data_IF_554149991365
#
_entry.id   IF_554149991365
#
_cell.length_a   1.000
_cell.length_b   1.000
_cell.length_c   1.000
_cell.angle_alpha   90.00
_cell.angle_beta   90.00
_cell.angle_gamma   90.00
#
_symmetry.space_group_name_H-M   'P 1'
#
loop_
_entity.id
_entity.type
_entity.pdbx_description
1 polymer ?
#
# COMPACT_ATOMS: atom_id res chain seq x y z
N UNK A 1 -34.68 55.04 23.56
CA UNK A 1 -33.20 54.46 23.24
C UNK A 1 -32.80 52.87 23.09
N UNK A 2 -33.31 52.03 22.14
CA UNK A 2 -33.35 50.72 21.94
C UNK A 2 -32.35 50.16 21.73
N UNK A 3 -31.08 49.89 22.25
CA UNK A 3 -29.87 49.55 21.89
C UNK A 3 -29.86 48.22 21.72
N UNK A 4 -30.18 47.72 20.60
CA UNK A 4 -30.15 46.49 20.04
C UNK A 4 -28.35 45.51 19.71
N UNK A 5 -28.18 44.88 20.68
CA UNK A 5 -26.67 43.93 20.82
C UNK A 5 -27.07 43.03 19.81
N UNK A 6 -27.01 43.47 18.52
CA UNK A 6 -26.22 42.58 17.34
C UNK A 6 -25.14 41.53 18.07
N UNK A 7 -25.64 40.69 18.47
CA UNK A 7 -24.70 39.31 18.96
C UNK A 7 -24.06 38.95 17.69
N UNK A 8 -22.90 38.86 17.32
CA UNK A 8 -21.85 38.48 16.27
C UNK A 8 -21.98 37.00 16.47
N UNK A 9 -22.42 36.04 15.81
CA UNK A 9 -22.63 34.83 15.95
C UNK A 9 -21.03 34.92 15.08
N UNK A 10 -20.34 33.93 15.76
CA UNK A 10 -19.28 33.45 15.26
C UNK A 10 -19.29 32.79 14.20
N UNK A 11 -19.47 32.90 13.21
CA UNK A 11 -19.09 31.91 11.81
C UNK A 11 -18.32 30.75 11.55
N UNK A 12 -19.01 29.67 11.59
CA UNK A 12 -18.08 28.33 12.33
C UNK A 12 -17.60 28.29 11.19
N UNK A 13 -15.85 28.61 11.22
CA UNK A 13 -15.24 28.04 10.13
C UNK A 13 -15.69 26.78 9.52
N UNK A 14 -15.86 26.58 8.07
CA UNK A 14 -16.08 25.95 7.70
C UNK A 14 -15.37 25.07 7.02
N UNK A 15 -14.07 25.87 6.89
CA UNK A 15 -12.48 24.94 6.32
C UNK A 15 -11.49 24.98 7.53
N UNK A 16 -11.03 23.84 8.10
CA UNK A 16 -9.75 24.35 8.83
C UNK A 16 -8.56 24.74 7.97
N UNK A 17 -7.91 25.33 8.13
CA UNK A 17 -6.49 25.55 7.63
C UNK A 17 -6.06 24.54 7.28
N UNK A 18 -5.17 24.22 5.94
CA UNK A 18 -5.29 23.08 5.37
C UNK A 18 -3.91 23.12 5.45
N UNK A 19 -2.85 21.88 5.53
CA UNK A 19 -1.95 21.30 5.91
C UNK A 19 -1.15 20.80 4.56
N UNK A 20 -0.35 21.64 4.05
CA UNK A 20 0.52 20.88 3.01
C UNK A 20 1.70 20.42 3.76
N UNK A 21 2.16 19.43 3.11
CA UNK A 21 2.84 17.85 3.38
C UNK A 21 3.43 17.59 2.81
N UNK A 22 4.37 16.97 2.51
CA UNK A 22 5.14 16.06 0.93
C UNK A 22 6.40 14.93 1.58
N UNK A 23 6.75 14.62 1.03
CA UNK A 23 8.18 13.60 0.89
C UNK A 23 8.52 13.23 -0.27
N UNK A 24 9.86 13.37 -0.55
CA UNK A 24 10.68 12.88 -1.72
C UNK A 24 11.99 11.72 -0.88
N UNK A 25 12.20 10.81 -1.92
CA UNK A 25 12.94 9.63 -1.55
C UNK A 25 13.49 8.98 -2.90
N UNK A 26 15.05 9.74 -3.07
CA UNK A 26 16.09 9.44 -4.06
C UNK A 26 16.66 7.83 -3.64
N UNK A 27 16.85 7.25 -4.57
CA UNK A 27 17.62 5.59 -4.64
C UNK A 27 18.77 5.68 -5.12
N UNK A 28 19.16 4.53 -4.73
CA UNK A 28 20.03 3.69 -5.55
C UNK A 28 20.20 2.44 -5.63
N UNK A 29 20.04 1.69 -6.54
CA UNK A 29 19.75 0.17 -6.48
C UNK A 29 20.93 -0.73 -7.62
N UNK A 30 21.57 -1.52 -7.29
CA UNK A 30 22.12 -2.71 -7.86
C UNK A 30 21.60 -3.84 -7.50
N UNK A 31 21.55 -4.69 -9.16
CA UNK A 31 20.79 -5.71 -9.10
C UNK A 31 22.17 -7.08 -9.99
N UNK A 32 22.59 -8.31 -9.43
CA UNK A 32 23.09 -8.51 -9.54
C UNK A 32 22.52 -10.24 -10.60
N UNK A 33 21.60 -9.88 -10.75
CA UNK A 33 20.58 -10.86 -11.90
C UNK A 33 21.39 -11.08 -13.01
N UNK A 34 21.57 -12.20 -13.04
CA UNK A 34 21.58 -12.62 -14.35
C UNK A 34 21.34 -12.20 -15.60
N UNK A 35 22.08 -11.82 -16.88
CA UNK A 35 20.96 -11.34 -17.98
C UNK A 35 19.88 -10.16 -17.65
N UNK A 36 19.96 -9.59 -16.54
CA UNK A 36 19.25 -8.30 -16.45
C UNK A 36 19.53 -7.74 -14.58
N UNK A 37 21.45 -7.26 -14.95
CA UNK A 37 22.18 -6.38 -13.92
C UNK A 37 21.76 -5.16 -14.35
N UNK A 38 21.61 -4.57 -13.27
CA UNK A 38 21.30 -3.38 -12.86
C UNK A 38 21.93 -2.58 -12.17
N UNK A 39 22.45 -1.14 -12.30
CA UNK A 39 22.55 -0.52 -11.40
C UNK A 39 22.25 1.47 -11.82
N UNK A 40 21.64 1.84 -10.79
CA UNK A 40 20.60 2.63 -11.55
C UNK A 40 20.10 4.15 -9.89
N UNK A 41 20.66 5.26 -9.79
CA UNK A 41 20.13 6.00 -9.55
C UNK A 41 18.74 6.35 -10.03
N UNK A 42 17.87 6.70 -9.15
CA UNK A 42 16.42 6.98 -9.29
C UNK A 42 15.61 8.32 -8.05
N UNK A 43 14.89 8.63 -8.50
CA UNK A 43 13.98 9.42 -7.48
C UNK A 43 12.72 8.66 -7.76
N UNK A 44 12.87 7.56 -6.71
CA UNK A 44 11.37 7.06 -6.56
C UNK A 44 9.96 6.98 -6.58
N UNK A 45 9.76 8.33 -5.37
CA UNK A 45 8.40 9.28 -5.16
C UNK A 45 9.32 10.56 -4.70
N UNK A 46 8.24 11.65 -5.27
CA UNK A 46 7.92 12.98 -5.20
C UNK A 46 6.85 13.13 -4.63
N UNK A 47 6.18 13.17 -3.98
CA UNK A 47 4.70 13.35 -3.51
C UNK A 47 4.37 14.85 -2.51
N UNK A 48 3.17 15.05 -2.86
CA UNK A 48 2.81 16.27 -2.17
C UNK A 48 1.00 16.08 -1.73
N UNK A 49 1.09 16.54 -0.37
CA UNK A 49 -0.08 16.43 0.28
C UNK A 49 -1.19 17.59 0.26
N UNK A 50 -2.58 17.84 0.45
CA UNK A 50 -3.28 18.48 1.22
C UNK A 50 -4.18 17.95 2.08
N UNK A 51 -4.29 18.01 3.48
CA UNK A 51 -4.78 17.18 4.06
C UNK A 51 -5.60 18.70 4.88
N UNK A 52 -7.15 18.54 5.44
CA UNK A 52 -7.69 19.55 6.32
C UNK A 52 -8.85 18.90 6.69
N UNK A 53 -10.03 19.61 7.23
CA UNK A 53 -11.41 19.49 7.85
C UNK A 53 -12.28 20.42 7.21
N UNK A 54 -13.32 19.88 7.21
CA UNK A 54 -14.77 20.43 6.57
C UNK A 54 -16.00 20.29 7.98
N UNK A 55 -16.28 21.23 8.48
CA UNK A 55 -17.57 21.29 9.32
C UNK A 55 -17.06 20.48 10.68
N UNK A 56 -15.90 20.47 11.01
CA UNK A 56 -15.45 19.39 11.83
C UNK A 56 -15.34 17.83 12.02
N UNK A 57 -16.24 17.33 11.40
CA UNK A 57 -16.69 16.40 11.13
C UNK A 57 -16.00 15.02 9.62
N UNK A 58 -15.61 16.14 9.24
CA UNK A 58 -15.02 15.49 7.38
C UNK A 58 -13.88 15.87 7.50
N UNK A 59 -12.84 14.82 7.30
CA UNK A 59 -11.30 15.12 7.21
C UNK A 59 -11.46 14.46 5.50
N UNK A 60 -10.85 15.50 4.39
CA UNK A 60 -10.27 15.44 3.01
C UNK A 60 -8.80 15.43 3.52
N UNK A 61 -8.22 14.54 2.37
CA UNK A 61 -6.97 14.69 1.32
C UNK A 61 -7.07 14.30 -0.09
N UNK A 62 -6.10 14.91 -0.32
CA UNK A 62 -5.60 15.45 -1.77
C UNK A 62 -3.53 14.73 -1.94
N UNK A 63 -3.74 13.96 -2.47
CA UNK A 63 -1.91 13.75 -2.75
C UNK A 63 -1.67 13.39 -4.24
N UNK A 64 -0.76 14.10 -4.81
CA UNK A 64 -0.52 14.42 -6.21
C UNK A 64 1.36 13.30 -5.79
N UNK A 65 1.82 12.51 -7.31
CA UNK A 65 2.83 12.08 -7.23
C UNK A 65 3.53 13.08 -8.36
N UNK A 66 4.30 13.34 -8.19
CA UNK A 66 4.99 14.25 -10.18
C UNK A 66 6.27 13.74 -10.29
N UNK A 67 6.50 12.42 -10.09
CA UNK A 67 7.64 11.74 -10.87
C UNK A 67 6.77 10.40 -10.86
N UNK A 68 7.26 10.04 -12.11
CA UNK A 68 7.41 8.66 -12.60
C UNK A 68 8.98 7.75 -12.10
N UNK A 69 9.20 6.83 -11.67
CA UNK A 69 10.36 5.87 -11.66
C UNK A 69 10.53 4.73 -12.39
N UNK A 70 10.09 5.21 -13.69
CA UNK A 70 10.25 3.39 -14.98
C UNK A 70 11.01 4.09 -15.74
N UNK A 71 11.81 2.99 -16.65
CA UNK A 71 12.53 3.39 -17.59
C UNK A 71 11.47 3.52 -18.68
N UNK A 72 10.37 3.05 -18.65
CA UNK A 72 9.12 3.55 -19.64
C UNK A 72 8.50 4.95 -18.59
N UNK A 73 8.57 5.74 -18.70
CA UNK A 73 8.08 7.07 -18.51
C UNK A 73 6.38 6.38 -18.26
N UNK A 74 6.20 6.41 -17.04
CA UNK A 74 4.34 6.52 -15.90
C UNK A 74 4.40 8.01 -16.45
N UNK A 75 2.86 7.93 -17.00
CA UNK A 75 2.38 9.83 -16.51
C UNK A 75 2.48 10.05 -15.28
N UNK A 76 3.21 11.32 -15.32
CA UNK A 76 3.66 12.34 -14.67
C UNK A 76 3.49 13.64 -14.77
N UNK A 77 2.42 14.19 -13.75
CA UNK A 77 1.50 13.81 -12.72
C UNK A 77 0.34 12.97 -12.51
N UNK A 78 0.18 12.38 -11.46
CA UNK A 78 -0.50 11.14 -11.10
C UNK A 78 -1.07 12.14 -9.63
N UNK A 79 -2.71 11.46 -9.77
CA UNK A 79 -3.57 11.37 -8.57
C UNK A 79 -3.00 10.31 -7.26
N UNK A 80 -2.72 10.41 -6.85
CA UNK A 80 -2.73 9.62 -6.10
C UNK A 80 -3.85 9.11 -4.88
N UNK A 81 -3.75 9.68 -3.91
CA UNK A 81 -5.27 9.65 -3.19
C UNK A 81 -6.01 10.98 -3.46
N UNK A 82 -7.78 10.91 -3.08
CA UNK A 82 -8.10 12.11 -3.36
C UNK A 82 -9.27 11.46 -2.66
N UNK A 83 -9.75 11.84 -1.36
CA UNK A 83 -11.17 11.41 -0.33
C UNK A 83 -11.63 12.25 0.40
N UNK A 84 -12.71 11.66 0.93
CA UNK A 84 -13.41 12.72 2.27
C UNK A 84 -14.46 11.72 3.20
N UNK A 85 -13.91 11.85 4.46
CA UNK A 85 -13.46 10.86 5.27
C UNK A 85 -15.09 11.29 6.72
N UNK A 86 -16.05 10.86 6.88
CA UNK A 86 -16.64 11.53 7.72
C UNK A 86 -16.46 10.89 8.72
N UNK A 87 -16.06 11.25 10.01
CA UNK A 87 -15.15 11.37 11.44
C UNK A 87 -15.74 11.71 12.55
N UNK A 88 -17.27 11.71 12.54
CA UNK A 88 -17.78 11.88 13.36
C UNK A 88 -18.17 11.16 14.83
N UNK A 89 -17.64 9.81 14.98
CA UNK A 89 -18.43 8.70 15.72
C UNK A 89 -16.97 7.68 15.38
N UNK A 90 -16.04 7.31 16.61
CA UNK A 90 -15.22 6.54 16.82
C UNK A 90 -15.43 5.20 16.15
N UNK A 91 -16.46 4.59 16.63
CA UNK A 91 -17.30 3.58 15.90
C UNK A 91 -17.62 3.31 14.73
N UNK A 92 -17.95 4.46 13.91
CA UNK A 92 -18.54 4.79 12.55
C UNK A 92 -17.96 5.68 11.71
N UNK A 93 -16.73 5.26 10.49
CA UNK A 93 -16.32 6.51 9.69
C UNK A 93 -16.53 5.59 8.10
N UNK A 94 -17.38 6.90 7.42
CA UNK A 94 -17.41 6.90 5.93
C UNK A 94 -16.37 7.50 4.91
N UNK A 95 -15.23 6.66 4.55
CA UNK A 95 -14.40 7.10 3.30
C UNK A 95 -14.91 7.24 1.96
N UNK A 96 -15.10 7.54 1.44
CA UNK A 96 -15.25 8.46 -0.17
C UNK A 96 -14.24 8.69 -1.12
N UNK A 97 -14.00 8.23 -2.31
CA UNK A 97 -12.97 8.50 -2.89
C UNK A 97 -11.71 7.60 -3.24
N UNK A 98 -10.95 7.91 -3.39
CA UNK A 98 -9.60 7.61 -4.42
C UNK A 98 -8.76 7.08 -3.10
N UNK A 99 -8.20 6.47 -2.38
CA UNK A 99 -7.78 5.50 -1.75
C UNK A 99 -6.97 4.29 -1.27
N UNK A 100 -6.28 4.18 -0.09
CA UNK A 100 -5.27 2.64 -0.40
C UNK A 100 -6.74 1.61 -0.11
N UNK A 101 -6.89 0.50 -0.34
CA UNK A 101 -7.46 -0.38 -0.40
C UNK A 101 -7.45 -1.27 1.11
N UNK A 102 -8.57 -1.51 2.06
CA UNK A 102 -8.46 -1.82 3.32
C UNK A 102 -8.17 -3.11 3.25
N UNK A 103 -7.05 -3.61 2.31
CA UNK A 103 -6.64 -5.03 3.05
C UNK A 103 -4.74 -5.25 3.33
N UNK A 104 -4.74 -6.27 4.32
CA UNK A 104 -3.51 -6.25 5.37
C UNK A 104 -3.16 -4.59 6.20
N UNK A 105 -2.46 -4.86 6.31
CA UNK A 105 -1.68 -3.98 7.68
C UNK A 105 -0.35 -2.87 6.79
N UNK A 106 0.17 -3.65 6.19
CA UNK A 106 1.25 -2.89 5.09
C UNK A 106 0.98 -2.31 3.61
N UNK A 107 -0.09 -3.01 3.27
CA UNK A 107 -0.67 -1.79 2.34
C UNK A 107 -1.17 -0.70 2.42
N UNK A 108 -2.21 -0.27 3.50
CA UNK A 108 -2.39 0.87 3.79
C UNK A 108 -1.30 2.46 4.28
N UNK A 109 0.13 1.36 4.69
CA UNK A 109 0.98 2.06 5.14
C UNK A 109 1.72 2.73 3.63
N UNK A 110 2.35 4.60 4.44
CA UNK A 110 2.74 5.45 3.39
C UNK A 110 4.55 4.16 3.11
N UNK A 111 4.88 4.39 1.84
CA UNK A 111 6.05 4.45 1.26
C UNK A 111 7.20 4.17 2.72
N UNK A 112 7.28 5.48 2.56
CA UNK A 112 8.08 6.29 4.04
C UNK A 112 8.50 5.80 5.62
N UNK A 113 7.09 5.01 5.87
CA UNK A 113 6.89 4.51 6.95
C UNK A 113 6.99 3.04 7.14
N UNK A 114 6.85 1.90 5.99
CA UNK A 114 6.79 0.64 5.82
C UNK A 114 7.77 -0.10 6.96
N UNK A 115 8.87 0.36 7.06
CA UNK A 115 10.47 0.53 7.34
C UNK A 115 11.53 -0.43 6.54
N UNK A 116 10.97 -1.16 5.67
CA UNK A 116 11.60 -1.39 4.78
C UNK A 116 11.68 -0.44 3.31
N UNK A 117 12.52 -0.60 2.25
CA UNK A 117 12.67 0.34 0.93
C UNK A 117 11.80 -0.43 0.03
N UNK A 118 11.45 -1.62 0.31
CA UNK A 118 10.46 -2.02 -1.04
C UNK A 118 9.32 -2.64 0.08
N UNK A 119 8.36 -2.82 -0.68
CA UNK A 119 6.74 -3.16 -0.10
C UNK A 119 7.54 -4.99 -0.18
N UNK A 120 6.91 -5.67 1.06
CA UNK A 120 7.05 -7.41 0.58
C UNK A 120 5.99 -8.08 -0.61
N UNK A 121 6.67 -9.07 -0.90
CA UNK A 121 6.55 -9.67 -2.49
C UNK A 121 5.00 -10.11 -2.78
N UNK A 122 4.43 -10.32 -1.33
CA UNK A 122 3.16 -10.73 -1.58
C UNK A 122 2.30 -9.60 -1.21
N UNK A 123 2.59 -8.49 -0.81
CA UNK A 123 1.69 -7.23 -1.11
C UNK A 123 2.14 -6.22 -2.29
N UNK A 124 3.14 -6.52 -2.61
CA UNK A 124 3.56 -5.85 -4.18
C UNK A 124 2.91 -6.88 -5.32
N UNK A 125 2.57 -8.05 -4.96
CA UNK A 125 2.33 -8.97 -6.38
C UNK A 125 0.49 -9.21 -5.64
N UNK A 126 0.00 -8.80 -4.85
CA UNK A 126 -1.54 -9.50 -4.45
C UNK A 126 -1.84 -8.42 -3.75
N UNK A 127 -1.64 -6.84 -3.91
CA UNK A 127 -2.55 -6.01 -3.46
C UNK A 127 -2.60 -4.98 -4.17
N UNK A 128 -2.54 -4.55 -5.60
CA UNK A 128 -2.42 -3.91 -6.66
C UNK A 128 -1.48 -2.70 -6.59
N UNK A 129 -0.22 -3.65 -6.86
CA UNK A 129 1.33 -2.52 -6.75
C UNK A 129 1.59 -3.28 -8.22
N UNK A 130 2.24 -4.37 -8.02
CA UNK A 130 2.64 -5.18 -9.72
C UNK A 130 1.77 -7.05 -9.74
N UNK A 131 0.38 -6.08 -9.51
CA UNK A 131 -0.44 -7.01 -9.44
C UNK A 131 -0.59 -8.43 -10.44
N UNK A 132 -0.55 -9.48 -10.07
CA UNK A 132 -0.89 -11.14 -10.49
C UNK A 132 -1.72 -10.78 -11.56
N UNK A 133 -2.54 -10.02 -11.83
CA UNK A 133 -3.55 -9.98 -12.28
C UNK A 133 -3.63 -9.36 -13.37
N UNK A 134 -2.39 -8.71 -13.57
CA UNK A 134 -1.80 -7.71 -14.72
C UNK A 134 -2.79 -6.03 -14.80
N UNK A 135 -3.10 -6.16 -13.04
CA UNK A 135 -3.66 -4.69 -13.02
C UNK A 135 -2.35 -3.33 -12.94
N UNK A 136 -2.86 -2.66 -13.78
CA UNK A 136 -1.30 -1.40 -13.67
C UNK A 136 -1.18 -0.74 -12.06
N UNK A 137 0.07 -0.35 -12.50
CA UNK A 137 0.45 -0.27 -10.69
C UNK A 137 -0.47 1.20 -9.99
N UNK A 138 -1.19 0.63 -9.23
CA UNK A 138 -2.12 1.36 -8.31
C UNK A 138 -1.76 2.27 -7.00
N UNK A 139 -0.22 1.45 -7.01
CA UNK A 139 0.06 1.60 -5.34
C UNK A 139 -0.89 1.32 -4.03
N UNK A 140 -1.71 -0.20 -4.60
CA UNK A 140 -2.78 -0.81 -3.69
C UNK A 140 -4.07 0.35 -3.60
N UNK A 141 -3.89 1.22 -4.48
CA UNK A 141 -5.63 2.15 -4.56
C UNK A 141 -6.47 1.76 -5.64
N UNK A 142 -7.35 1.95 -5.01
CA UNK A 142 -8.85 2.01 -6.07
C UNK A 142 -9.98 3.35 -5.40
N UNK A 143 -10.69 3.64 -6.41
CA UNK A 143 -11.97 4.54 -6.13
C UNK A 143 -13.28 3.66 -5.34
N UNK A 144 -13.39 3.80 -4.45
CA UNK A 144 -15.05 3.52 -3.59
C UNK A 144 -15.38 3.93 -2.72
N UNK A 145 -15.81 3.27 -1.97
CA UNK A 145 -16.70 3.86 -0.22
C UNK A 145 -16.16 2.93 0.64
N UNK A 146 -15.85 3.05 1.60
CA UNK A 146 -15.36 2.53 2.80
C UNK A 146 -16.08 2.69 3.97
N UNK A 147 -16.63 1.91 5.11
CA UNK A 147 -16.95 2.04 6.54
C UNK A 147 -15.97 1.37 7.36
N UNK A 148 -15.93 2.30 8.54
CA UNK A 148 -14.94 1.37 9.05
C UNK A 148 -15.12 1.99 10.99
N UNK A 149 -14.40 1.17 11.71
CA UNK A 149 -14.81 1.71 12.96
C UNK A 149 -14.09 1.06 14.21
N UNK A 150 -14.00 1.79 15.31
CA UNK A 150 -12.77 1.17 16.62
C UNK A 150 -14.11 0.87 17.66
N UNK A 151 -14.21 -0.54 18.12
CA UNK A 151 -15.26 -1.06 19.07
C UNK A 151 -14.57 -1.14 20.50
N UNK A 152 -15.30 -1.66 21.38
CA UNK A 152 -14.71 -1.97 22.97
C UNK A 152 -13.70 -1.62 23.61
N UNK A 153 -13.91 -0.38 23.58
CA UNK A 153 -12.81 0.18 24.43
C UNK A 153 -12.63 -0.06 25.95
N UNK A 154 -11.04 -0.03 26.34
CA UNK A 154 -10.46 -0.23 27.85
C UNK A 154 -10.98 0.79 28.29
N UNK A 155 -10.97 -0.02 29.66
CA UNK A 155 -10.70 1.76 30.65
C UNK A 155 -10.09 2.86 30.35
N UNK A 156 -8.64 2.58 30.10
CA UNK A 156 -8.39 3.86 28.84
C UNK A 156 -8.70 4.53 27.98
N UNK A 157 -9.54 4.07 27.44
CA UNK A 157 -10.26 4.57 26.10
C UNK A 157 -9.17 4.02 24.75
N UNK A 158 -8.48 3.23 24.83
CA UNK A 158 -8.09 2.45 23.76
C UNK A 158 -9.06 1.77 23.31
N UNK A 159 -9.03 1.13 22.23
CA UNK A 159 -9.74 0.43 21.63
C UNK A 159 -9.39 -1.10 21.46
N UNK A 160 -10.11 -2.28 21.50
CA UNK A 160 -9.35 -3.53 21.34
C UNK A 160 -10.02 -4.23 20.01
N UNK A 161 -11.07 -3.67 19.37
CA UNK A 161 -11.19 -4.42 18.09
C UNK A 161 -11.29 -2.95 17.15
N UNK A 162 -11.26 -3.09 16.00
CA UNK A 162 -11.62 -2.22 14.73
C UNK A 162 -12.07 -3.55 13.62
N UNK A 163 -13.03 -2.35 12.72
CA UNK A 163 -13.76 -3.70 11.93
C UNK A 163 -13.38 -2.36 10.41
N UNK A 164 -13.44 -2.96 9.10
CA UNK A 164 -13.26 -2.25 7.74
C UNK A 164 -14.10 -2.91 6.74
N UNK A 165 -14.55 -2.53 6.17
CA UNK A 165 -15.16 -2.61 4.89
C UNK A 165 -15.45 -1.67 3.87
N UNK A 166 -15.20 -2.22 2.41
CA UNK A 166 -15.39 -0.97 1.63
C UNK A 166 -15.87 -1.65 0.18
N UNK A 167 -16.16 -0.79 -0.83
CA UNK A 167 -16.93 -1.56 -2.67
C UNK A 167 -16.06 -0.24 -3.30
N UNK A 168 -15.09 -1.13 -4.16
CA UNK A 168 -14.16 -0.66 -5.13
C UNK A 168 -14.92 -0.77 -6.19
N UNK A 169 -14.27 -0.05 -7.63
CA UNK A 169 -14.11 -0.66 -8.63
C UNK A 169 -13.55 -1.34 -9.40
N UNK A 170 -12.30 -2.10 -8.47
CA UNK A 170 -11.67 -3.34 -9.45
C UNK A 170 -10.51 -3.12 -9.92
N UNK A 171 -10.63 -1.62 -10.23
CA UNK A 171 -9.37 -1.73 -11.50
C UNK A 171 -8.04 -0.95 -11.23
N UNK A 172 -8.19 0.15 -9.93
CA UNK A 172 -7.44 0.87 -9.22
C UNK A 172 -7.31 2.53 -9.71
N UNK A 173 -6.32 2.97 -9.40
CA UNK A 173 -5.56 4.27 -9.33
C UNK A 173 -6.62 4.89 -10.82
N UNK A 174 -7.31 5.83 -10.54
CA UNK A 174 -7.28 6.77 -12.03
C UNK A 174 -8.48 6.21 -13.22
N UNK A 175 -9.03 5.46 -12.79
CA UNK A 175 -9.88 3.97 -13.73
C UNK A 175 -11.04 3.67 -13.40
N UNK A 176 -12.01 4.51 -14.58
CA UNK A 176 -13.42 3.74 -14.29
C UNK A 176 -13.34 2.13 -14.29
N UNK A 177 -14.68 2.04 -13.71
CA UNK A 177 -14.86 0.59 -13.51
C UNK A 177 -15.36 0.12 -15.60
N UNK A 178 -14.87 -1.39 -15.49
CA UNK A 178 -14.64 -2.10 -16.75
C UNK A 178 -16.18 -2.43 -17.04
N UNK A 179 -16.40 -3.60 -16.21
CA UNK A 179 -17.08 -4.87 -16.13
C UNK A 179 -18.32 -4.16 -15.38
N UNK A 180 -18.32 -3.17 -14.64
CA UNK A 180 -19.43 -3.01 -14.21
C UNK A 180 -19.40 -4.15 -12.55
N UNK A 181 -19.08 -4.74 -12.42
CA UNK A 181 -18.47 -4.90 -11.02
C UNK A 181 -17.91 -4.13 -10.17
N UNK A 182 -18.27 -4.86 -8.75
CA UNK A 182 -17.34 -4.30 -7.83
C UNK A 182 -16.80 -5.38 -6.81
N UNK A 183 -15.44 -4.85 -6.49
CA UNK A 183 -14.50 -5.65 -5.06
C UNK A 183 -15.34 -5.25 -3.52
N UNK A 184 -15.52 -6.45 -3.49
CA UNK A 184 -16.07 -6.17 -1.55
C UNK A 184 -14.52 -6.69 -1.18
N UNK A 185 -13.92 -5.63 -0.30
CA UNK A 185 -12.67 -5.62 0.68
C UNK A 185 -12.82 -5.34 1.78
N UNK A 186 -12.46 -6.03 2.79
CA UNK A 186 -12.14 -5.54 4.18
C UNK A 186 -11.20 -6.44 4.74
N UNK A 187 -11.37 -5.91 6.35
CA UNK A 187 -11.16 -6.30 7.45
C UNK A 187 -11.23 -6.24 8.96
N UNK A 188 -10.78 -7.19 9.89
CA UNK A 188 -11.21 -7.16 11.15
C UNK A 188 -9.50 -7.34 11.94
N UNK A 189 -10.02 -6.67 13.38
CA UNK A 189 -8.49 -6.60 13.52
C UNK A 189 -8.92 -6.69 15.29
N UNK A 190 -7.87 -7.19 16.40
CA UNK A 190 -7.86 -7.22 17.55
C UNK A 190 -6.25 -6.42 18.27
N UNK A 191 -6.65 -5.91 18.99
CA UNK A 191 -6.05 -4.82 19.43
C UNK A 191 -5.40 -5.55 21.25
N UNK A 192 -5.23 -6.55 21.53
CA UNK A 192 -5.07 -7.24 23.06
C UNK A 192 -4.15 -6.09 23.93
N UNK A 193 -2.84 -5.96 23.24
CA UNK A 193 -2.49 -5.07 24.29
C UNK A 193 -1.77 -3.64 23.40
N UNK A 194 -1.13 -2.79 24.54
CA UNK A 194 -0.87 -2.12 23.81
C UNK A 194 0.20 -1.85 22.75
N UNK A 195 0.42 -1.78 21.19
CA UNK A 195 1.20 -1.62 19.99
C UNK A 195 0.97 -2.75 19.63
N UNK A 196 -0.26 -3.92 19.58
CA UNK A 196 -0.12 -4.82 18.93
C UNK A 196 -1.01 -4.89 18.36
N UNK A 197 -1.55 -5.71 17.06
CA UNK A 197 -2.83 -5.87 16.78
C UNK A 197 -2.55 -7.10 15.79
N UNK A 198 -3.64 -7.92 15.31
CA UNK A 198 -3.67 -8.82 14.89
C UNK A 198 -5.05 -9.40 14.31
N UNK A 199 -5.00 -9.27 12.93
CA UNK A 199 -5.91 -9.46 11.85
C UNK A 199 -6.03 -10.24 10.69
N UNK A 200 -7.43 -10.43 10.24
CA UNK A 200 -8.05 -11.16 9.27
C UNK A 200 -8.55 -10.15 8.21
N UNK A 201 -8.11 -10.57 6.53
CA UNK A 201 -8.40 -9.95 5.54
C UNK A 201 -9.56 -10.41 4.12
N UNK A 202 -10.48 -9.83 3.75
CA UNK A 202 -11.16 -10.70 2.47
C UNK A 202 -11.00 -9.58 1.70
N UNK A 203 -11.30 -10.34 0.29
CA UNK A 203 -11.16 -9.70 -1.09
C UNK A 203 -12.16 -10.28 -2.15
N UNK A 204 -12.93 -9.70 -2.73
CA UNK A 204 -13.82 -10.93 -3.70
C UNK A 204 -14.30 -9.75 -4.50
N UNK A 205 -13.56 -9.90 -5.85
CA UNK A 205 -14.01 -8.64 -6.98
C UNK A 205 -13.19 -9.94 -8.43
N UNK A 206 -13.23 -8.46 -9.64
CA UNK A 206 -13.15 -9.11 -10.65
C UNK A 206 -11.97 -7.95 -10.71
N UNK A 207 -10.76 -8.37 -11.83
CA UNK A 207 -10.25 -7.45 -12.79
C UNK A 207 -10.31 -7.19 -14.49
N UNK A 208 -11.03 -6.37 -15.25
CA UNK A 208 -11.44 -6.13 -16.89
C UNK A 208 -10.40 -5.44 -16.75
N UNK A 209 -10.24 -6.18 -18.48
CA UNK A 209 -9.71 -5.49 -20.09
C UNK A 209 -10.64 -5.54 -20.83
N UNK A 210 -10.52 -4.18 -21.49
CA UNK A 210 -11.70 -4.11 -23.07
C UNK A 210 -10.67 -4.28 -23.87
N UNK A 211 -10.86 -5.71 -24.78
CA UNK A 211 -10.12 -5.63 -26.16
C UNK A 211 -11.71 -5.82 -27.22
N UNK A 212 -10.90 -6.04 -28.43
CA UNK A 212 -11.58 -5.94 -29.87
C UNK A 212 -12.88 -7.00 -29.54
N UNK A 213 -12.74 -8.07 -28.93
CA UNK A 213 -13.70 -9.25 -28.71
C UNK A 213 -14.83 -8.71 -27.55
N UNK A 214 -14.55 -8.11 -27.23
CA UNK A 214 -15.36 -7.22 -25.91
C UNK A 214 -14.84 -7.26 -24.62
N UNK A 215 -15.49 -7.00 -23.43
CA UNK A 215 -15.15 -6.96 -22.24
C UNK A 215 -14.56 -8.27 -21.67
N UNK A 216 -13.36 -8.89 -21.14
CA UNK A 216 -13.26 -9.85 -20.57
C UNK A 216 -12.90 -9.38 -18.55
N UNK A 217 -13.82 -10.30 -17.94
CA UNK A 217 -13.50 -10.24 -16.50
C UNK A 217 -12.93 -11.05 -15.55
N UNK A 218 -11.48 -11.44 -15.25
CA UNK A 218 -11.17 -11.75 -14.54
C UNK A 218 -11.70 -12.05 -12.86
N UNK A 219 -12.16 -13.26 -12.27
CA UNK A 219 -12.93 -13.50 -11.21
C UNK A 219 -11.72 -13.25 -9.72
N UNK A 220 -11.10 -13.21 -8.71
CA UNK A 220 -10.39 -13.09 -8.23
C UNK A 220 -11.01 -12.79 -6.41
N UNK A 221 -10.53 -14.25 -5.59
CA UNK A 221 -10.72 -13.98 -4.26
C UNK A 221 -9.18 -13.86 -3.79
N UNK A 222 -9.33 -13.43 -2.28
CA UNK A 222 -8.17 -13.13 -1.67
C UNK A 222 -8.15 -12.94 -0.08
N UNK A 223 -7.22 -13.77 0.45
CA UNK A 223 -7.64 -13.94 2.10
C UNK A 223 -6.04 -12.91 2.85
N UNK A 224 -6.02 -12.43 3.35
CA UNK A 224 -4.86 -12.56 4.58
C UNK A 224 -4.66 -12.65 6.03
N UNK A 225 -3.93 -13.01 6.37
CA UNK A 225 -3.70 -12.74 8.18
C UNK A 225 -2.30 -12.05 8.34
N UNK A 226 -2.46 -10.65 8.87
CA UNK A 226 -1.60 -10.45 9.64
C UNK A 226 -1.38 -9.64 10.98
N UNK A 227 -0.32 -10.18 11.40
CA UNK A 227 0.10 -9.40 12.93
C UNK A 227 1.09 -8.21 12.97
N UNK A 228 1.24 -7.59 13.61
CA UNK A 228 2.26 -6.79 14.32
C UNK A 228 2.18 -6.23 15.59
N UNK A 229 3.43 -5.95 16.05
CA UNK A 229 3.68 -5.64 17.88
C UNK A 229 4.86 -3.96 17.22
N UNK A 230 4.56 -3.37 17.57
CA UNK A 230 5.63 -2.12 17.56
C UNK A 230 5.24 -1.80 19.43
N UNK A 231 6.78 -1.55 20.18
CA UNK A 231 6.81 -1.30 21.20
C UNK A 231 8.34 -0.83 21.51
N UNK A 232 8.61 -0.42 22.05
CA UNK A 232 9.63 0.43 22.52
C UNK A 232 10.97 0.86 21.10
N UNK A 233 10.22 1.10 20.53
CA UNK A 233 11.04 1.24 19.19
C UNK A 233 11.24 0.26 18.27
N UNK A 234 10.77 -1.34 18.71
CA UNK A 234 10.73 -2.51 18.18
C UNK A 234 9.46 -2.43 16.71
N UNK A 235 9.97 -3.27 16.21
CA UNK A 235 8.90 -2.92 15.07
C UNK A 235 8.83 -4.51 14.89
N UNK A 236 7.72 -5.46 14.86
CA UNK A 236 7.41 -6.85 14.42
C UNK A 236 6.55 -6.86 13.74
N UNK A 237 6.64 -7.26 12.31
CA UNK A 237 5.50 -7.83 11.64
C UNK A 237 5.44 -8.56 10.79
N UNK A 238 4.53 -9.49 10.54
CA UNK A 238 3.99 -10.93 9.69
C UNK A 238 3.14 -10.58 9.07
N UNK A 239 2.79 -11.62 7.67
CA UNK A 239 1.50 -10.99 7.09
C UNK A 239 1.89 -12.45 5.93
N UNK A 240 0.79 -12.95 5.58
CA UNK A 240 0.49 -13.72 4.77
C UNK A 240 -0.83 -13.47 3.88
N UNK A 241 -0.62 -13.81 2.69
CA UNK A 241 -1.26 -13.21 1.66
C UNK A 241 -1.81 -15.00 0.70
N UNK A 242 -2.92 -15.40 0.56
CA UNK A 242 -3.27 -16.07 -0.40
C UNK A 242 -4.73 -15.87 -1.69
N UNK A 243 -3.77 -15.44 -2.47
CA UNK A 243 -5.07 -14.91 -3.83
C UNK A 243 -5.34 -16.38 -4.71
N UNK A 244 -6.19 -16.31 -5.28
CA UNK A 244 -7.22 -16.82 -6.36
C UNK A 244 -7.75 -16.42 -7.69
N UNK A 245 -7.51 -16.80 -8.52
CA UNK A 245 -7.81 -16.04 -10.07
C UNK A 245 -6.87 -16.13 -10.79
N UNK A 246 -7.57 -15.90 -12.03
CA UNK A 246 -6.49 -15.71 -13.35
C UNK A 246 -5.65 -14.69 -13.27
N UNK A 247 -4.81 -14.15 -14.63
CA UNK A 247 -4.56 -12.94 -14.96
C UNK A 247 -4.42 -12.46 -16.14
N UNK A 248 -4.06 -11.48 -16.38
CA UNK A 248 -3.55 -11.23 -18.10
C UNK A 248 -1.96 -11.70 -18.20
N UNK A 249 -1.78 -11.97 -19.19
CA UNK A 249 -0.20 -12.34 -20.14
C UNK A 249 0.71 -11.01 -19.74
N UNK A 250 -0.06 -9.96 -20.03
CA UNK A 250 0.86 -8.98 -19.29
C UNK A 250 0.13 -7.77 -18.39
N UNK A 251 1.63 -7.23 -17.99
CA UNK A 251 0.47 -5.85 -17.08
C UNK A 251 0.27 -4.90 -17.88
N UNK A 252 -0.77 -4.01 -17.50
CA UNK A 252 -1.44 -3.06 -18.10
C UNK A 252 -0.46 -1.88 -17.64
N UNK A 253 0.16 -1.18 -18.45
CA UNK A 253 0.69 0.19 -18.44
C UNK A 253 0.16 1.09 -19.25
N UNK A 254 -0.15 2.13 -18.47
CA UNK A 254 -0.61 3.59 -19.11
C UNK A 254 -1.11 3.97 -20.47
N UNK A 255 0.41 3.33 -20.99
CA UNK A 255 0.71 3.67 -22.66
C UNK A 255 0.31 2.67 -23.65
N UNK A 256 -0.36 1.12 -22.97
CA UNK A 256 -0.48 -0.17 -23.54
C UNK A 256 -2.30 0.35 -23.58
N UNK A 257 -2.63 0.32 -24.86
CA UNK A 257 -4.37 -0.12 -25.07
C UNK A 257 -4.57 -1.22 -23.87
N UNK A 258 -5.81 -0.87 -23.13
CA UNK A 258 -6.42 -1.99 -22.82
C UNK A 258 -6.99 -3.50 -23.86
N UNK A 259 -6.48 -3.44 -24.85
CA UNK A 259 -6.65 -4.30 -25.86
C UNK A 259 -6.34 -5.88 -25.59
N UNK A 260 -5.25 -5.87 -24.89
CA UNK A 260 -4.48 -6.94 -24.80
C UNK A 260 -4.96 -7.93 -23.27
N UNK A 261 -5.85 -9.04 -23.91
CA UNK A 261 -6.89 -9.23 -23.57
C UNK A 261 -6.32 -11.06 -23.12
N UNK A 262 -5.46 -11.17 -23.18
CA UNK A 262 -5.14 -12.76 -23.49
C UNK A 262 -4.43 -13.05 -22.08
N UNK A 263 -5.20 -14.48 -21.56
CA UNK A 263 -4.98 -14.94 -20.17
C UNK A 263 -4.03 -15.69 -19.76
N UNK A 264 -3.16 -15.86 -18.85
CA UNK A 264 -2.14 -16.53 -18.59
C UNK A 264 -2.27 -17.67 -17.82
N UNK A 265 -2.52 -18.44 -18.40
CA UNK A 265 -2.58 -19.65 -17.58
C UNK A 265 -1.68 -20.61 -17.18
N UNK A 266 -0.15 -20.14 -18.11
CA UNK A 266 1.08 -20.51 -17.64
C UNK A 266 0.95 -20.81 -16.11
N UNK A 267 0.82 -19.04 -15.74
CA UNK A 267 0.82 -18.90 -13.70
C UNK A 267 0.34 -19.42 -13.25
N UNK A 268 -1.18 -20.13 -13.60
CA UNK A 268 -1.87 -20.86 -12.79
C UNK A 268 -3.05 -19.90 -12.05
N UNK A 269 -3.80 -20.34 -11.45
CA UNK A 269 -4.93 -19.75 -10.63
C UNK A 269 -4.62 -19.20 -9.13
N UNK A 270 -3.82 -19.94 -8.62
CA UNK A 270 -3.04 -19.72 -7.49
C UNK A 270 -1.62 -18.49 -7.08
N UNK A 271 -1.79 -17.95 -6.10
CA UNK A 271 -0.56 -17.27 -5.96
C UNK A 271 -0.64 -17.08 -4.02
N UNK A 272 0.29 -16.89 -3.48
CA UNK A 272 0.76 -16.77 -1.93
C UNK A 272 1.87 -15.96 -1.98
N UNK A 273 2.25 -15.58 -0.86
CA UNK A 273 3.30 -15.25 0.20
C UNK A 273 2.82 -15.02 1.53
N UNK A 274 3.97 -14.58 2.22
CA UNK A 274 4.61 -14.65 3.30
C UNK A 274 5.83 -13.86 3.70
N UNK A 275 5.50 -12.89 4.39
CA UNK A 275 7.08 -11.98 4.94
C UNK A 275 7.07 -11.99 6.69
N UNK A 276 8.19 -12.10 7.11
CA UNK A 276 8.57 -11.30 8.51
C UNK A 276 9.19 -10.67 8.52
N UNK A 277 9.26 -9.74 9.50
CA UNK A 277 10.10 -8.91 9.93
C UNK A 277 10.43 -8.22 11.05
N UNK A 278 11.76 -7.64 10.95
CA UNK A 278 11.89 -7.36 12.58
C UNK A 278 12.82 -5.94 12.47
N UNK A 279 12.63 -4.98 12.81
CA UNK A 279 13.51 -3.66 13.14
C UNK A 279 13.71 -3.34 14.60
N UNK A 280 14.84 -3.46 15.15
CA UNK A 280 15.64 -3.03 16.42
C UNK A 280 15.99 -1.85 16.48
N UNK A 281 15.82 -0.96 17.66
CA UNK A 281 16.86 0.10 17.92
C UNK A 281 17.99 -0.21 18.21
N UNK A 282 19.39 0.29 17.65
CA UNK A 282 20.52 -0.02 18.47
C UNK A 282 20.63 1.74 19.17
N UNK A 283 20.03 2.21 18.60
CA UNK A 283 20.12 4.04 19.01
C UNK A 283 18.86 4.51 18.92
N UNK A 284 18.24 4.68 19.85
CA UNK A 284 16.55 4.75 20.26
C UNK A 284 15.94 5.82 19.51
N UNK A 285 15.06 5.78 18.25
CA UNK A 285 14.89 7.39 17.37
C UNK A 285 15.88 7.42 16.15
N UNK A 286 17.03 6.63 15.94
CA UNK A 286 18.25 7.20 15.34
C UNK A 286 18.73 5.98 14.75
N UNK A 287 19.28 4.99 15.10
CA UNK A 287 19.46 4.16 14.76
C UNK A 287 18.87 2.93 14.80
N UNK A 288 18.85 2.37 13.67
CA UNK A 288 17.83 0.75 13.63
C UNK A 288 18.83 -0.28 12.61
N UNK A 289 18.57 -1.61 12.92
CA UNK A 289 19.09 -2.07 12.49
C UNK A 289 17.65 -3.26 12.00
N UNK A 290 17.76 -3.63 10.88
CA UNK A 290 16.38 -4.60 10.41
C UNK A 290 16.68 -5.76 9.51
N UNK A 291 15.70 -6.94 9.90
CA UNK A 291 15.97 -8.21 9.02
C UNK A 291 14.34 -8.34 8.66
N UNK A 292 13.86 -8.95 7.49
CA UNK A 292 12.93 -9.55 6.66
C UNK A 292 13.37 -10.47 5.91
N UNK A 293 12.44 -11.92 6.19
CA UNK A 293 12.46 -13.06 5.38
C UNK A 293 11.22 -12.95 4.61
N UNK A 294 10.93 -12.56 2.98
CA UNK A 294 10.09 -12.12 2.37
C UNK A 294 9.92 -13.39 1.03
N UNK A 295 8.58 -14.22 0.87
CA UNK A 295 8.84 -15.22 0.42
C UNK A 295 7.48 -14.88 -0.73
N UNK A 296 7.43 -15.59 -2.05
CA UNK A 296 6.19 -15.27 -2.37
C UNK A 296 6.34 -16.67 -3.69
N UNK A 297 5.19 -16.96 -3.55
CA UNK A 297 5.01 -18.34 -4.65
C UNK A 297 4.10 -17.80 -5.73
N UNK A 298 4.30 -17.40 -6.86
CA UNK A 298 3.45 -17.13 -8.14
C UNK A 298 2.09 -18.03 -8.42
N UNK A 299 2.39 -19.34 -8.45
CA UNK A 299 1.64 -20.33 -8.72
C UNK A 299 1.19 -21.29 -7.83
N UNK A 300 1.93 -20.65 -5.99
CA UNK A 300 1.30 -21.05 -5.02
C UNK A 300 2.08 -22.43 -4.97
N UNK A 301 3.45 -22.63 -5.90
CA UNK A 301 4.24 -24.16 -5.79
C UNK A 301 5.76 -23.17 -5.86
N UNK A 302 6.32 -24.48 -4.60
CA UNK A 302 7.88 -23.98 -4.36
C UNK A 302 8.43 -23.88 -5.17
N UNK A 303 8.55 -24.70 -6.67
CA UNK A 303 9.22 -24.94 -7.83
C UNK A 303 9.39 -23.38 -8.62
N UNK A 304 8.41 -22.33 -8.26
CA UNK A 304 8.51 -21.19 -8.95
C UNK A 304 8.73 -20.11 -7.74
N UNK A 305 8.66 -20.74 -6.50
CA UNK A 305 9.02 -19.96 -5.11
C UNK A 305 9.87 -18.34 -5.69
N UNK A 306 10.34 -17.50 -5.22
CA UNK A 306 10.96 -16.51 -5.01
C UNK A 306 11.15 -16.17 -3.28
N UNK A 307 12.57 -15.75 -3.02
CA UNK A 307 12.47 -15.75 -1.86
C UNK A 307 13.92 -14.40 -1.28
N UNK A 308 13.49 -13.59 -0.89
CA UNK A 308 14.32 -12.30 -0.35
C UNK A 308 15.22 -12.48 1.19
N UNK A 309 16.26 -12.90 1.47
CA UNK A 309 16.91 -12.75 2.48
C UNK A 309 17.26 -11.27 2.99
N UNK A 310 16.54 -10.28 3.70
CA UNK A 310 17.01 -8.84 3.73
C UNK A 310 17.30 -8.15 4.97
N UNK A 311 18.71 -8.04 4.80
CA UNK A 311 19.13 -6.89 6.42
C UNK A 311 19.49 -6.03 5.89
N UNK A 312 19.08 -4.47 6.79
CA UNK A 312 19.73 -3.40 6.47
C UNK A 312 19.25 -2.58 7.39
N UNK A 313 20.36 -1.11 7.68
CA UNK A 313 19.56 -0.32 8.77
C UNK A 313 19.08 1.17 8.00
N UNK A 314 18.88 1.73 9.44
CA UNK A 314 18.09 2.72 8.97
C UNK A 314 19.11 4.13 10.15
N UNK A 315 19.28 5.19 9.61
CA UNK A 315 20.16 6.37 9.86
C UNK A 315 18.99 7.48 10.08
N UNK A 316 18.91 8.14 11.14
CA UNK A 316 17.86 9.60 11.26
C UNK A 316 19.12 10.47 11.16
N UNK A 317 19.43 11.17 10.43
CA UNK A 317 20.17 12.21 10.90
C UNK A 317 19.38 13.37 11.59
N UNK A 318 18.52 13.92 11.33
CA UNK A 318 17.52 15.18 12.11
C UNK A 318 16.35 14.51 11.66
N UNK A 319 15.12 15.04 12.75
CA UNK A 319 14.08 14.71 12.46
C UNK A 319 13.50 14.69 10.86
N UNK A 320 12.88 13.86 10.32
CA UNK A 320 12.52 13.80 8.91
C UNK A 320 13.36 13.45 7.86
N UNK A 321 14.67 13.44 7.96
CA UNK A 321 16.11 13.07 6.97
C UNK A 321 16.14 11.71 7.50
N UNK A 322 15.83 10.58 7.20
CA UNK A 322 16.71 9.03 7.19
C UNK A 322 17.05 8.52 5.71
N UNK A 323 18.36 8.18 6.35
CA UNK A 323 19.31 7.29 5.09
C UNK A 323 18.29 5.79 5.43
N UNK A 324 18.62 4.94 4.39
CA UNK A 324 18.17 3.30 4.50
C UNK A 324 19.43 3.03 3.65
N UNK A 325 19.78 1.67 4.33
CA UNK A 325 20.44 0.89 3.62
C UNK A 325 20.08 -0.58 3.67
N UNK A 326 19.89 -1.59 2.65
CA UNK A 326 19.56 -2.42 2.63
C UNK A 326 20.47 -3.89 1.82
N UNK A 327 21.13 -4.57 2.06
CA UNK A 327 21.58 -6.03 1.48
C UNK A 327 20.88 -6.97 1.00
N UNK A 328 19.80 -7.30 -0.13
CA UNK A 328 19.15 -8.31 -0.43
C UNK A 328 19.73 -9.53 -0.89
N UNK A 329 20.09 -10.97 -0.19
CA UNK A 329 19.95 -12.16 -0.95
C UNK A 329 19.04 -12.58 -1.61
N UNK A 330 18.71 -12.97 -3.17
CA UNK A 330 17.49 -13.47 -3.64
C UNK A 330 17.69 -14.48 -4.17
N UNK A 331 17.14 -15.61 -3.29
CA UNK A 331 16.59 -17.20 -4.11
C UNK A 331 15.55 -17.11 -5.18
N UNK A 332 15.34 -17.00 -6.36
CA UNK A 332 14.55 -17.10 -7.43
C UNK A 332 14.47 -18.27 -8.05
N UNK A 333 13.65 -19.35 -7.72
CA UNK A 333 13.40 -20.93 -8.65
C UNK A 333 13.09 -20.87 -9.38
N UNK A 334 12.69 -19.82 -10.27
CA UNK A 334 12.00 -19.62 -11.42
C UNK A 334 12.93 -19.34 -12.47
N UNK A 335 14.56 -19.27 -12.40
CA UNK A 335 15.00 -18.90 -13.43
C UNK A 335 16.40 -19.72 -13.06
N UNK A 336 17.18 -19.98 -13.85
CA UNK A 336 18.48 -21.48 -13.97
C UNK A 336 19.70 -20.75 -12.44
N UNK A 337 20.02 -19.61 -12.40
CA UNK A 337 20.68 -19.07 -11.74
C UNK A 337 19.86 -18.38 -10.61
N UNK A 338 19.68 -19.16 -9.64
CA UNK A 338 18.63 -18.98 -8.77
C UNK A 338 19.15 -17.89 -7.97
N UNK A 339 20.26 -18.00 -7.55
CA UNK A 339 21.12 -16.71 -6.42
C UNK A 339 21.53 -15.24 -7.07
N UNK A 340 21.44 -14.24 -6.49
CA UNK A 340 21.97 -13.24 -6.47
C UNK A 340 21.57 -12.52 -5.86
N UNK A 341 22.54 -11.16 -5.66
CA UNK A 341 22.47 -10.14 -4.71
C UNK A 341 21.69 -8.54 -5.48
N UNK A 342 21.25 -8.05 -4.37
CA UNK A 342 20.57 -7.25 -4.31
C UNK A 342 21.35 -6.01 -3.44
N UNK A 343 21.52 -4.55 -3.72
CA UNK A 343 21.42 -3.53 -3.20
C UNK A 343 21.01 -2.77 -3.28
N UNK A 344 19.91 -1.90 -2.00
CA UNK A 344 19.57 -1.03 -2.09
C UNK A 344 19.75 0.25 -1.27
N UNK A 345 19.89 1.53 -1.35
CA UNK A 345 19.85 2.61 -0.52
C UNK A 345 19.14 3.70 -0.78
N UNK A 346 17.98 4.65 0.16
CA UNK A 346 17.69 5.43 0.19
C UNK A 346 18.10 6.30 1.00
N UNK A 347 18.02 7.72 0.21
CA UNK A 347 18.01 8.57 1.32
C UNK A 347 16.19 9.46 1.15
N UNK A 348 15.64 9.82 2.36
CA UNK A 348 14.15 9.83 2.66
C UNK A 348 14.19 11.27 3.05
N UNK A 349 13.07 12.14 2.65
CA UNK A 349 13.30 13.22 3.42
C UNK A 349 11.42 13.85 3.51
N UNK A 350 10.93 14.38 4.59
CA UNK A 350 9.10 15.15 4.73
C UNK A 350 9.36 15.82 5.10
N UNK A 351 8.38 16.58 4.52
CA UNK A 351 8.12 17.91 5.22
C UNK A 351 7.08 18.51 5.31
#
# INVERSE_FOLDING_TARGET
MITLNVSAQKSKEIFSKPKFSGYVIGQYQYSGKDNAESNTFSLRMVRFSLDGRLLNDFAYKVQGQINGNTSTLGESPRLVDAYVEWQKYKFVRIKVGQFKRPFTFENPMNPIDQGFMGYSQNVSNLAGFTDRVGEHSSNGRDIGIQLQGDLLNTPGGRALFHYQIGVFNGQGTNTKDVDNQKDVIGGLWVMPIKGMRIGVFGWTGSYARKGEAGIISLQKRRYAISGEYVVNDWTFRSEYIHSTGLGFKTSYNEKKNLSDTEIDYAKGDKADGFYALAIAPIIKTKFHVKARYDMYRPAADWDTSKTYYEIGADYEFVKNLKLSAEYILVNDRSIEKHNYSMIDTQLSFRF
#
